data_IF_098429692707
#
_entry.id   IF_098429692707
#
_cell.length_a   1.000
_cell.length_b   1.000
_cell.length_c   1.000
_cell.angle_alpha   90.00
_cell.angle_beta   90.00
_cell.angle_gamma   90.00
#
_symmetry.space_group_name_H-M   'P 1'
#
loop_
_entity.id
_entity.type
_entity.pdbx_description
1 polymer ?
#
# COMPACT_ATOMS: atom_id res chain seq x y z
N UNK A 1 12.33 -7.91 7.42
CA UNK A 1 12.59 -6.42 7.93
C UNK A 1 10.99 -5.57 7.17
N UNK A 2 11.22 -4.41 8.41
CA UNK A 2 9.95 -3.44 7.52
C UNK A 2 10.25 -2.23 7.01
N UNK A 3 10.92 -2.36 5.85
CA UNK A 3 11.46 -1.23 5.21
C UNK A 3 10.51 -0.97 3.95
N UNK A 4 10.35 -0.21 3.08
CA UNK A 4 9.81 0.23 2.08
C UNK A 4 9.33 -0.76 0.73
N UNK A 5 8.38 -1.43 0.42
CA UNK A 5 8.83 -2.16 -0.41
C UNK A 5 6.96 -2.33 -1.42
N UNK A 6 7.19 -1.70 -2.35
CA UNK A 6 6.08 -1.27 -3.40
C UNK A 6 5.16 -2.40 -3.81
N UNK A 7 5.61 -3.98 -4.24
CA UNK A 7 5.34 -4.67 -4.69
C UNK A 7 5.13 -5.93 -3.81
N UNK A 8 6.30 -6.41 -2.92
CA UNK A 8 6.09 -8.01 -2.50
C UNK A 8 6.64 -7.33 -1.20
N UNK A 9 5.65 -8.29 -0.37
CA UNK A 9 5.84 -8.67 1.20
C UNK A 9 4.23 -8.71 1.90
N UNK A 10 4.42 -7.68 2.76
CA UNK A 10 3.11 -7.68 4.10
C UNK A 10 2.32 -6.06 3.88
N UNK A 11 1.05 -6.11 4.15
CA UNK A 11 1.00 -4.42 4.04
C UNK A 11 0.79 -4.70 5.92
N UNK A 12 1.33 -2.97 6.42
CA UNK A 12 1.46 -2.92 8.00
C UNK A 12 0.78 -1.56 7.94
N UNK A 13 -0.30 -2.10 8.82
CA UNK A 13 -0.85 -0.70 9.72
C UNK A 13 -0.45 -0.32 10.66
N UNK A 14 -0.51 1.03 10.70
CA UNK A 14 0.22 1.53 12.52
C UNK A 14 -1.28 2.30 12.70
N UNK A 15 -0.83 2.59 13.81
CA UNK A 15 -2.13 3.46 14.80
C UNK A 15 -1.25 5.23 14.46
N UNK A 16 -2.30 6.09 15.35
CA UNK A 16 -1.43 7.30 15.19
C UNK A 16 -0.25 7.54 16.20
N UNK A 17 0.11 6.88 16.62
CA UNK A 17 1.64 6.32 17.84
C UNK A 17 2.73 6.22 16.67
N UNK A 18 1.93 5.74 15.65
CA UNK A 18 3.29 4.45 14.98
C UNK A 18 3.68 3.06 15.39
N UNK A 19 2.48 2.79 15.89
CA UNK A 19 2.82 0.92 16.80
C UNK A 19 1.94 0.41 16.05
N UNK A 20 2.57 -0.81 15.48
CA UNK A 20 1.88 -1.76 14.47
C UNK A 20 0.47 -1.89 15.31
N UNK A 21 -0.78 -1.93 13.85
CA UNK A 21 -2.10 -2.60 14.42
C UNK A 21 -2.41 -3.66 13.81
N UNK A 22 -1.67 -3.74 12.97
CA UNK A 22 -2.12 -5.19 12.13
C UNK A 22 -1.09 -5.37 10.95
N UNK A 23 -0.83 -6.68 10.49
CA UNK A 23 0.18 -7.17 9.55
C UNK A 23 -0.62 -7.73 8.81
N UNK A 24 -0.49 -7.78 6.93
CA UNK A 24 -1.51 -8.70 6.63
C UNK A 24 -0.62 -9.38 5.37
N UNK A 25 -0.87 -10.34 4.83
CA UNK A 25 -0.42 -10.64 3.06
C UNK A 25 -1.97 -10.59 2.47
N UNK A 26 -1.94 -10.37 0.75
CA UNK A 26 -3.24 -9.74 0.14
C UNK A 26 -4.24 -10.42 0.11
N UNK A 27 -3.89 -12.22 0.46
CA UNK A 27 -5.19 -12.89 0.84
C UNK A 27 -5.44 -12.88 1.81
N UNK A 28 -5.31 -12.15 2.87
CA UNK A 28 -5.92 -11.97 4.41
C UNK A 28 -6.44 -10.36 4.46
N UNK A 29 -6.38 -9.95 3.12
CA UNK A 29 -6.90 -8.51 3.13
C UNK A 29 -8.56 -8.07 3.56
N UNK A 30 -9.02 -9.51 3.23
CA UNK A 30 -10.66 -9.11 4.03
C UNK A 30 -10.65 -9.58 5.52
N UNK A 31 -10.10 -9.95 6.48
CA UNK A 31 -9.98 -9.84 7.69
C UNK A 31 -10.11 -8.83 8.18
N UNK A 32 -8.89 -8.14 6.97
CA UNK A 32 -8.60 -6.63 8.07
C UNK A 32 -9.26 -5.48 7.64
N UNK A 33 -9.60 -5.72 6.05
CA UNK A 33 -10.54 -4.13 5.22
C UNK A 33 -11.54 -5.16 5.32
N UNK A 34 -12.33 -3.64 5.33
CA UNK A 34 -14.10 -4.06 5.16
C UNK A 34 -14.23 -2.21 4.37
N UNK A 35 -15.64 -2.53 3.50
CA UNK A 35 -15.82 -1.38 2.79
C UNK A 35 -17.55 -1.24 3.38
N UNK A 36 -17.45 0.00 3.14
CA UNK A 36 -18.67 0.53 3.47
C UNK A 36 -19.63 1.24 2.22
N UNK A 37 -20.73 0.96 2.22
CA UNK A 37 -21.98 1.55 1.25
C UNK A 37 -22.89 2.40 1.60
N UNK A 38 -22.00 3.52 1.11
CA UNK A 38 -23.53 5.05 1.68
C UNK A 38 -24.01 5.10 0.45
N UNK A 39 -25.68 5.56 0.53
CA UNK A 39 -26.78 5.78 -0.22
C UNK A 39 -26.45 7.08 -1.35
N UNK A 40 -25.89 7.71 -1.06
CA UNK A 40 -25.65 9.29 -1.52
C UNK A 40 -24.34 9.31 -2.60
N UNK A 41 -23.78 8.24 -2.68
CA UNK A 41 -22.37 7.90 -3.30
C UNK A 41 -22.30 6.24 -3.87
N UNK A 42 -21.92 6.16 -4.88
CA UNK A 42 -21.13 5.08 -5.41
C UNK A 42 -19.51 4.55 -5.11
N UNK A 43 -19.27 5.16 -4.63
CA UNK A 43 -17.82 5.06 -3.96
C UNK A 43 -18.45 4.10 -2.74
N UNK A 44 -17.39 3.09 -2.59
CA UNK A 44 -17.25 2.15 -1.27
C UNK A 44 -15.91 2.82 -0.62
N UNK A 45 -16.72 3.33 1.34
CA UNK A 45 -15.25 3.66 2.00
C UNK A 45 -14.15 2.02 2.56
N UNK A 46 -13.44 1.87 2.25
CA UNK A 46 -12.82 1.20 2.96
C UNK A 46 -12.63 1.71 4.51
N UNK A 47 -12.68 0.67 5.64
CA UNK A 47 -12.29 0.93 6.93
C UNK A 47 -11.53 -0.69 7.57
N UNK A 48 -10.68 -0.48 8.55
CA UNK A 48 -10.06 -0.83 9.52
C UNK A 48 -11.21 -1.77 10.42
N UNK A 49 -11.54 -3.23 9.64
CA UNK A 49 -12.71 -4.22 10.30
C UNK A 49 -12.33 -4.16 12.14
N UNK A 50 -11.50 -4.64 12.78
CA UNK A 50 -11.15 -4.86 13.61
C UNK A 50 -11.48 -3.23 14.80
N UNK A 51 -11.58 -2.17 13.96
CA UNK A 51 -12.35 -0.72 14.79
C UNK A 51 -13.85 -1.00 14.81
N UNK A 52 -13.93 -0.94 13.36
CA UNK A 52 -15.74 -1.04 12.85
C UNK A 52 -15.62 0.43 12.37
N UNK A 53 -16.57 0.76 11.51
CA UNK A 53 -17.22 2.05 10.65
C UNK A 53 -17.85 2.55 11.80
N UNK A 54 -17.82 3.71 11.62
CA UNK A 54 -17.42 5.14 13.11
C UNK A 54 -18.50 5.99 11.98
N UNK A 55 -18.19 6.22 10.72
CA UNK A 55 -18.68 7.40 10.12
C UNK A 55 -17.38 8.13 9.52
N UNK A 56 -17.04 9.18 8.62
CA UNK A 56 -15.92 10.15 8.59
C UNK A 56 -15.19 10.69 9.46
N UNK A 57 -14.87 10.16 9.98
CA UNK A 57 -14.26 10.40 11.81
C UNK A 57 -13.09 10.74 11.64
N UNK A 58 -12.26 11.45 12.41
CA UNK A 58 -10.94 11.30 12.61
C UNK A 58 -10.90 10.90 14.14
N UNK A 59 -9.13 10.07 14.42
CA UNK A 59 -9.05 9.57 16.15
C UNK A 59 -8.56 8.53 15.87
N UNK A 60 -8.33 8.04 17.29
CA UNK A 60 -8.18 6.24 17.52
C UNK A 60 -8.97 5.71 17.16
N UNK A 61 -10.25 5.94 17.72
CA UNK A 61 -11.49 5.07 17.61
C UNK A 61 -11.98 5.12 16.10
N UNK A 62 -11.68 5.70 15.32
CA UNK A 62 -11.95 5.74 14.02
C UNK A 62 -11.28 4.51 13.14
N UNK A 63 -12.54 3.70 12.28
CA UNK A 63 -11.64 2.63 11.71
C UNK A 63 -11.80 3.62 9.97
N UNK A 64 -11.66 4.62 10.04
CA UNK A 64 -11.01 5.23 8.79
C UNK A 64 -8.82 5.23 8.76
N UNK A 65 -8.95 4.62 7.08
CA UNK A 65 -7.21 5.24 7.66
C UNK A 65 -6.69 5.91 6.22
N UNK A 66 -5.22 6.37 6.42
CA UNK A 66 -4.82 6.33 5.43
C UNK A 66 -3.96 5.60 4.75
N UNK A 67 -3.76 5.89 3.53
CA UNK A 67 -2.44 5.18 2.57
C UNK A 67 -1.65 5.89 1.48
N UNK A 68 -1.37 6.88 1.94
CA UNK A 68 -0.81 8.12 1.34
C UNK A 68 0.97 7.76 1.09
N UNK A 69 1.61 8.64 0.46
CA UNK A 69 3.17 8.50 1.10
C UNK A 69 3.43 8.68 1.97
N UNK A 70 3.17 9.61 3.01
CA UNK A 70 3.25 9.95 4.63
C UNK A 70 3.25 8.95 5.30
N UNK A 71 2.14 8.03 4.90
CA UNK A 71 1.46 6.88 5.43
C UNK A 71 2.37 5.40 5.99
N UNK A 72 2.69 5.58 3.93
CA UNK A 72 4.00 4.77 4.41
C UNK A 72 4.79 4.59 5.04
N UNK A 73 5.29 5.38 4.39
CA UNK A 73 6.99 6.52 5.47
C UNK A 73 7.00 5.65 6.83
N UNK A 74 5.65 6.56 7.46
CA UNK A 74 5.27 6.17 9.00
C UNK A 74 5.48 4.96 9.46
N UNK A 75 4.89 3.89 8.25
CA UNK A 75 4.80 2.56 8.57
C UNK A 75 5.63 1.79 8.03
N UNK A 76 6.65 2.09 7.43
CA UNK A 76 7.93 1.53 7.04
C UNK A 76 9.09 2.28 8.71
N UNK A 77 10.35 0.88 8.34
CA UNK A 77 11.00 1.41 9.50
C UNK A 77 12.63 1.51 8.48
N UNK A 78 12.11 2.28 7.45
CA UNK A 78 12.71 2.66 6.60
C UNK A 78 12.86 2.31 5.14
N UNK A 79 13.95 3.26 3.96
CA UNK A 79 13.70 2.60 2.75
C UNK A 79 14.67 1.51 2.56
N UNK A 80 14.93 0.86 1.37
CA UNK A 80 15.67 -0.17 0.42
C UNK A 80 16.88 0.28 0.03
N UNK A 81 16.59 1.82 -0.51
CA UNK A 81 17.52 2.30 -1.26
C UNK A 81 18.71 3.44 -0.57
N UNK A 82 19.91 3.37 -0.86
CA UNK A 82 20.54 4.03 0.33
C UNK A 82 20.46 5.65 0.00
N UNK A 83 20.27 6.36 -0.53
CA UNK A 83 19.74 8.03 -1.05
C UNK A 83 18.32 8.34 -0.56
N UNK A 84 17.32 7.17 -0.88
CA UNK A 84 16.23 7.23 -0.12
C UNK A 84 15.88 7.07 1.31
N UNK A 85 17.18 6.38 1.59
CA UNK A 85 17.10 6.32 3.57
C UNK A 85 18.16 7.15 3.90
N UNK A 86 18.83 8.13 3.20
CA UNK A 86 19.30 8.92 3.94
C UNK A 86 18.43 10.95 3.99
N UNK A 87 17.45 10.19 2.60
CA UNK A 87 16.96 11.43 2.98
C UNK A 87 15.23 10.85 4.09
N UNK A 88 14.71 10.27 3.69
CA UNK A 88 14.31 9.83 4.86
C UNK A 88 14.41 9.65 6.30
N UNK A 89 15.86 9.51 7.16
CA UNK A 89 16.69 9.72 7.69
C UNK A 89 16.03 11.35 8.14
N UNK A 90 16.55 12.29 7.39
CA UNK A 90 16.90 13.83 7.23
C UNK A 90 15.45 13.87 7.32
N UNK A 91 14.55 13.62 6.84
CA UNK A 91 12.62 14.14 7.25
C UNK A 91 12.69 14.00 7.96
N UNK A 92 12.65 12.92 9.11
CA UNK A 92 12.09 12.66 10.91
C UNK A 92 13.04 13.48 11.54
N UNK A 93 14.40 13.58 11.32
CA UNK A 93 15.03 14.93 12.12
C UNK A 93 14.46 16.04 11.66
N UNK A 94 14.03 16.60 10.71
CA UNK A 94 13.46 18.15 10.17
C UNK A 94 12.63 18.05 11.22
N UNK A 95 11.62 17.15 10.85
CA UNK A 95 10.43 17.13 11.69
C UNK A 95 9.83 17.19 12.67
N UNK A 96 11.06 16.33 13.70
CA UNK A 96 10.96 16.11 15.17
C UNK A 96 11.01 14.69 15.49
N UNK A 97 11.12 13.84 14.56
CA UNK A 97 10.72 12.35 14.90
C UNK A 97 10.10 11.86 14.31
N UNK A 98 9.25 10.49 14.60
CA UNK A 98 8.47 9.36 13.98
C UNK A 98 7.09 9.50 15.03
N UNK A 99 5.63 9.23 14.42
CA UNK A 99 5.20 9.83 13.27
C UNK A 99 5.18 11.23 13.15
N UNK A 100 5.02 10.98 11.57
CA UNK A 100 4.70 12.85 11.52
C UNK A 100 3.63 12.70 10.48
N UNK A 101 2.47 13.89 11.16
CA UNK A 101 1.10 14.06 11.12
C UNK A 101 0.41 14.76 9.69
N UNK A 102 1.45 15.73 10.01
CA UNK A 102 1.34 17.26 8.84
C UNK A 102 1.03 16.64 7.45
N UNK A 103 -0.07 17.33 7.07
CA UNK A 103 -0.44 17.22 5.50
C UNK A 103 0.25 17.57 4.51
N UNK A 104 1.14 18.56 4.73
CA UNK A 104 2.00 19.47 4.19
C UNK A 104 3.56 18.33 3.55
N UNK A 105 3.67 17.58 4.54
CA UNK A 105 4.98 16.66 4.78
C UNK A 105 4.65 15.24 3.55
N UNK A 106 3.27 15.05 3.13
CA UNK A 106 2.89 14.03 2.11
C UNK A 106 3.61 14.68 0.80
N UNK A 107 3.64 15.77 0.59
CA UNK A 107 4.66 16.16 -0.81
C UNK A 107 6.04 15.84 -0.88
N UNK A 108 7.09 15.57 0.87
CA UNK A 108 8.26 15.67 1.43
C UNK A 108 8.32 14.10 0.59
N UNK A 109 7.23 13.47 1.72
CA UNK A 109 7.59 11.80 1.64
C UNK A 109 7.09 11.32 0.06
N UNK A 110 6.66 12.19 -0.42
CA UNK A 110 6.79 11.91 -2.02
C UNK A 110 7.90 12.25 -3.03
N UNK A 111 8.78 12.84 -2.82
CA UNK A 111 9.54 12.67 -3.08
C UNK A 111 10.88 11.67 -3.15
N UNK A 112 10.47 11.44 -1.68
CA UNK A 112 11.69 10.43 -0.70
C UNK A 112 11.44 8.97 -1.87
N UNK A 113 10.09 8.67 -2.18
CA UNK A 113 9.28 7.35 -2.64
C UNK A 113 10.18 7.91 -4.36
N UNK A 114 9.95 9.17 -4.51
CA UNK A 114 10.47 9.22 -6.29
C UNK A 114 12.36 9.02 -6.01
N UNK A 115 12.70 9.20 -5.47
CA UNK A 115 14.06 8.96 -5.34
C UNK A 115 14.83 7.59 -4.99
N UNK A 116 13.62 7.04 -4.21
CA UNK A 116 13.41 5.68 -3.97
C UNK A 116 12.84 4.84 -5.24
N UNK A 117 12.19 5.26 -6.22
CA UNK A 117 12.01 4.54 -7.64
C UNK A 117 12.77 4.86 -8.50
N UNK A 118 13.40 5.91 -8.44
CA UNK A 118 14.83 5.95 -9.50
C UNK A 118 15.82 5.47 -9.27
N UNK A 119 16.11 5.17 -7.87
CA UNK A 119 17.26 4.18 -7.78
C UNK A 119 17.03 3.02 -8.17
N UNK A 120 15.83 2.12 -7.30
CA UNK A 120 15.52 0.96 -8.66
C UNK A 120 15.18 0.86 -9.18
N UNK A 121 15.15 1.89 -10.68
CA UNK A 121 14.97 2.41 -11.81
C UNK A 121 16.27 1.80 -12.66
N UNK A 122 17.38 2.34 -11.75
CA UNK A 122 18.81 1.84 -12.25
C UNK A 122 19.24 0.30 -12.00
N UNK A 123 18.76 0.10 -11.19
CA UNK A 123 18.82 -1.52 -10.00
C UNK A 123 18.30 -2.19 -10.99
N UNK A 124 17.17 -2.33 -11.38
CA UNK A 124 16.33 -3.06 -12.34
C UNK A 124 16.49 -3.04 -13.79
N UNK A 125 17.32 -1.95 -14.66
CA UNK A 125 17.87 -1.62 -15.81
C UNK A 125 19.00 -2.09 -16.09
N UNK A 126 20.08 -1.85 -14.80
CA UNK A 126 21.08 -2.96 -14.84
C UNK A 126 21.09 -4.61 -14.16
N UNK A 127 20.16 -5.32 -13.74
CA UNK A 127 20.12 -6.33 -13.46
C UNK A 127 19.87 -7.54 -15.05
N UNK A 128 21.13 -8.43 -15.06
CA UNK A 128 21.30 -9.07 -16.02
C UNK A 128 20.03 -9.98 -16.02
N UNK A 129 19.12 -10.47 -15.51
CA UNK A 129 17.66 -11.15 -15.48
C UNK A 129 16.73 -10.17 -16.77
N UNK A 130 17.20 -8.89 -16.92
CA UNK A 130 16.70 -7.96 -17.78
C UNK A 130 16.70 -8.17 -19.41
N UNK A 131 17.48 -8.97 -19.97
CA UNK A 131 18.10 -9.50 -20.87
C UNK A 131 17.50 -11.05 -21.24
N UNK A 132 17.02 -11.61 -20.04
CA UNK A 132 16.70 -12.93 -20.64
C UNK A 132 15.72 -13.21 -21.36
N UNK A 133 16.13 -14.37 -22.24
CA UNK A 133 14.92 -14.61 -23.24
C UNK A 133 13.60 -15.55 -22.85
N UNK A 134 13.45 -16.18 -21.55
CA UNK A 134 12.53 -16.22 -20.80
C UNK A 134 11.50 -15.22 -20.43
N UNK A 135 10.80 -14.51 -21.33
CA UNK A 135 9.99 -13.44 -21.16
C UNK A 135 8.42 -13.31 -20.23
N UNK A 136 8.01 -14.68 -20.89
CA UNK A 136 6.86 -15.35 -19.83
C UNK A 136 7.15 -16.59 -19.14
N UNK A 137 5.57 -16.39 -18.62
CA UNK A 137 5.12 -17.73 -17.69
C UNK A 137 3.91 -18.06 -18.24
N UNK A 138 3.75 -19.16 -19.21
CA UNK A 138 2.37 -19.92 -19.42
C UNK A 138 1.86 -20.98 -18.17
N UNK A 139 1.03 -20.04 -18.08
CA UNK A 139 -0.13 -20.32 -16.10
C UNK A 139 -0.79 -21.97 -16.74
N UNK A 140 -0.21 -23.31 -16.46
CA UNK A 140 -0.77 -24.37 -16.71
C UNK A 140 -2.21 -24.60 -15.91
N UNK A 141 -2.18 -23.64 -14.71
CA UNK A 141 -3.48 -24.11 -13.93
C UNK A 141 -4.61 -22.41 -14.34
N UNK A 142 -6.06 -22.99 -13.99
CA UNK A 142 -7.06 -22.08 -15.06
C UNK A 142 -6.90 -20.89 -13.08
N UNK A 143 -7.25 -19.70 -13.06
CA UNK A 143 -7.11 -18.96 -11.99
C UNK A 143 -8.12 -18.92 -11.61
N UNK A 144 -8.40 -18.99 -10.18
CA UNK A 144 -9.92 -19.14 -10.05
C UNK A 144 -10.00 -17.72 -8.42
N UNK A 145 -9.50 -17.55 -8.16
CA UNK A 145 -9.32 -16.25 -7.03
C UNK A 145 -8.39 -16.09 -7.04
N UNK A 146 -7.83 -14.56 -7.02
CA UNK A 146 -6.68 -14.04 -7.06
C UNK A 146 -6.89 -12.33 -6.51
N UNK A 147 -5.87 -12.19 -5.66
CA UNK A 147 -5.64 -11.36 -4.79
C UNK A 147 -4.44 -10.57 -5.30
N UNK A 148 -3.98 -9.22 -5.17
CA UNK A 148 -2.60 -8.33 -5.38
C UNK A 148 -2.86 -7.05 -4.83
N UNK A 149 -1.69 -7.15 -4.12
CA UNK A 149 -1.95 -5.63 -3.50
C UNK A 149 -0.53 -4.91 -3.62
N UNK A 150 -0.37 -3.52 -4.66
CA UNK A 150 1.16 -2.70 -4.68
C UNK A 150 0.57 -1.66 -4.17
N UNK A 151 1.76 -0.64 -3.92
CA UNK A 151 2.04 0.40 -3.59
C UNK A 151 1.62 1.41 -4.81
N UNK A 152 0.90 2.24 -5.07
CA UNK A 152 0.84 3.32 -6.40
C UNK A 152 1.38 4.78 -5.79
N UNK A 153 0.86 5.70 -6.23
CA UNK A 153 1.80 7.25 -6.03
C UNK A 153 1.10 7.50 -4.81
N UNK A 154 0.04 7.59 -5.08
CA UNK A 154 -1.18 7.69 -4.06
C UNK A 154 -1.82 7.33 -2.92
N UNK A 155 -1.20 5.73 -3.03
CA UNK A 155 -1.55 4.98 -2.16
C UNK A 155 -1.85 3.48 -2.39
N UNK A 156 -2.14 2.44 -1.62
CA UNK A 156 -2.30 1.22 -1.41
C UNK A 156 -3.08 0.54 -2.59
N UNK A 157 -3.05 0.07 -3.49
CA UNK A 157 -3.85 -0.72 -4.61
C UNK A 157 -4.55 -1.32 -3.94
N UNK A 158 -5.19 -2.17 -3.94
CA UNK A 158 -5.84 -3.94 -4.05
C UNK A 158 -6.43 -4.23 -5.01
N UNK A 159 -6.35 -4.70 -5.80
CA UNK A 159 -6.77 -5.56 -6.74
C UNK A 159 -7.56 -7.06 -6.11
N UNK A 160 -8.91 -7.50 -6.09
CA UNK A 160 -9.04 -9.29 -5.80
C UNK A 160 -10.38 -9.16 -7.34
N UNK A 161 -9.69 -10.92 -7.79
CA UNK A 161 -10.89 -11.07 -9.27
C UNK A 161 -11.30 -12.72 -8.74
N UNK A 162 -12.39 -12.85 -8.64
CA UNK A 162 -13.10 -14.17 -9.20
C UNK A 162 -13.38 -14.47 -10.44
N UNK A 163 -12.80 -15.65 -11.02
CA UNK A 163 -13.19 -15.94 -12.64
C UNK A 163 -13.88 -17.45 -12.41
N UNK A 164 -14.61 -17.47 -13.95
CA UNK A 164 -15.15 -19.32 -13.71
C UNK A 164 -14.33 -19.82 -14.42
N UNK A 165 -14.73 -21.06 -14.61
CA UNK A 165 -13.34 -22.26 -15.38
C UNK A 165 -13.15 -21.93 -16.89
N UNK A 166 -13.91 -20.92 -17.71
CA UNK A 166 -13.06 -20.25 -18.55
C UNK A 166 -12.37 -19.14 -18.43
N UNK A 167 -12.22 -18.67 -17.01
CA UNK A 167 -10.70 -17.84 -16.73
C UNK A 167 -11.45 -16.32 -17.36
N UNK A 168 -13.22 -16.20 -17.42
CA UNK A 168 -13.68 -15.02 -17.42
C UNK A 168 -14.23 -14.49 -15.80
N UNK A 169 -13.89 -13.37 -15.40
CA UNK A 169 -14.06 -12.63 -14.68
C UNK A 169 -15.41 -12.82 -13.93
N UNK A 170 -15.93 -12.80 -12.91
CA UNK A 170 -17.27 -12.95 -12.63
C UNK A 170 -17.36 -11.97 -11.43
N UNK A 171 -16.19 -11.99 -10.86
CA UNK A 171 -16.20 -10.66 -9.52
C UNK A 171 -14.91 -9.78 -9.67
N UNK A 172 -15.22 -8.61 -9.37
CA UNK A 172 -14.26 -7.85 -9.02
C UNK A 172 -14.38 -6.80 -8.19
N UNK A 173 -13.20 -6.74 -7.07
CA UNK A 173 -12.94 -5.51 -5.86
C UNK A 173 -12.23 -5.07 -6.07
N UNK A 174 -11.68 -3.42 -6.15
CA UNK A 174 -10.71 -2.77 -6.64
C UNK A 174 -10.82 -2.06 -5.18
N UNK A 175 -10.15 -1.69 -4.95
CA UNK A 175 -9.56 -0.46 -3.65
C UNK A 175 -8.31 -0.19 -3.79
N UNK A 176 -8.97 0.73 -4.87
CA UNK A 176 -7.41 2.09 -5.79
C UNK A 176 -7.29 2.84 -4.13
N UNK A 177 -5.70 3.15 -4.54
CA UNK A 177 -5.09 4.09 -3.84
C UNK A 177 -5.75 5.39 -3.56
N UNK A 178 -6.71 6.06 -4.59
CA UNK A 178 -7.33 7.39 -3.92
C UNK A 178 -8.31 6.92 -3.21
N UNK A 179 -8.98 6.15 -3.33
CA UNK A 179 -10.25 5.56 -2.62
C UNK A 179 -9.83 5.86 -0.96
N UNK A 180 -8.70 5.36 -0.74
CA UNK A 180 -8.04 5.02 1.22
C UNK A 180 -7.79 6.42 1.31
N UNK A 181 -8.24 7.75 0.93
CA UNK A 181 -7.52 8.88 1.23
C UNK A 181 -8.70 9.81 0.91
#
# INVERSE_FOLDING_TARGET
NNKVNFYDGKVRVVDPQGKEFVKYTPEQYLDVIAERVEPWTYLKFPYLKGVGWKGLVTGQDSGVYQATPLSRLNAADGMTTPQAQEAYEAFYATLGGKPVHSTLATHWARLIELLYAAERLVELATDPEITDPHVRNIPTEKPDEGVGIVEAPRGTLTHHYITDEKGIVRKANLIVGTTNN
#
